data_IF_125864431364
#
_entry.id   IF_125864431364
#
_cell.length_a   1.000
_cell.length_b   1.000
_cell.length_c   1.000
_cell.angle_alpha   90.00
_cell.angle_beta   90.00
_cell.angle_gamma   90.00
#
_symmetry.space_group_name_H-M   'P 1'
#
loop_
_entity.id
_entity.type
_entity.pdbx_description
1 polymer ?
#
# COMPACT_ATOMS: atom_id res chain seq x y z
N UNK A 1 -6.84 -8.85 26.35
CA UNK A 1 -6.79 -9.45 25.45
C UNK A 1 -5.40 -9.44 24.65
N UNK A 2 -4.91 -10.82 24.43
CA UNK A 2 -4.00 -11.05 23.61
C UNK A 2 -4.02 -10.74 22.43
N UNK A 3 -2.89 -9.68 21.92
CA UNK A 3 -2.59 -9.48 20.32
C UNK A 3 -2.57 -10.58 20.34
N UNK A 4 -3.48 -10.63 18.81
CA UNK A 4 -3.50 -11.67 17.72
C UNK A 4 -2.15 -11.19 16.64
N UNK A 5 -0.90 -12.37 16.86
CA UNK A 5 0.15 -11.43 15.70
C UNK A 5 -0.90 -11.97 14.30
N UNK A 6 -0.50 -11.34 13.59
CA UNK A 6 -1.24 -11.82 11.81
C UNK A 6 0.34 -12.24 11.08
N UNK A 7 1.71 -11.69 11.44
CA UNK A 7 2.57 -11.79 11.03
C UNK A 7 2.39 -13.08 9.99
N UNK A 8 2.46 -14.27 11.14
CA UNK A 8 2.74 -15.53 10.47
C UNK A 8 1.30 -16.14 9.82
N UNK A 9 0.23 -15.53 9.46
CA UNK A 9 -0.86 -15.92 8.66
C UNK A 9 -0.31 -15.54 7.42
N UNK A 10 -0.74 -16.68 6.57
CA UNK A 10 -0.71 -16.67 4.90
C UNK A 10 -1.60 -15.95 4.77
N UNK A 11 -1.06 -15.15 3.04
CA UNK A 11 -1.89 -14.32 2.68
C UNK A 11 -3.29 -15.01 2.28
N UNK A 12 -3.77 -16.06 2.09
CA UNK A 12 -5.19 -16.91 1.77
C UNK A 12 -5.86 -16.32 3.18
N UNK A 13 -5.49 -16.66 4.14
CA UNK A 13 -6.10 -16.26 5.65
C UNK A 13 -6.47 -15.06 5.82
N UNK A 14 -5.28 -14.34 5.60
CA UNK A 14 -5.33 -12.85 6.32
C UNK A 14 -6.12 -12.16 5.45
N UNK A 15 -6.35 -12.09 3.93
CA UNK A 15 -6.89 -11.16 3.58
C UNK A 15 -8.71 -11.39 3.30
N UNK A 16 -9.11 -12.59 3.46
CA UNK A 16 -10.84 -12.58 4.08
C UNK A 16 -10.82 -12.17 5.54
N UNK A 17 -9.43 -11.90 6.36
CA UNK A 17 -9.82 -11.88 8.07
C UNK A 17 -10.55 -10.59 7.73
N UNK A 18 -11.79 -10.62 8.71
CA UNK A 18 -12.63 -9.63 9.71
C UNK A 18 -12.07 -9.20 11.27
N UNK A 19 -11.06 -10.42 11.67
CA UNK A 19 -10.74 -9.92 13.15
C UNK A 19 -10.15 -8.48 13.50
N UNK A 20 -10.46 -8.10 14.50
CA UNK A 20 -9.77 -6.81 15.08
C UNK A 20 -8.23 -6.91 15.06
N UNK A 21 -7.88 -5.65 14.52
CA UNK A 21 -6.53 -5.77 13.96
C UNK A 21 -5.75 -5.82 12.87
N UNK A 22 -6.65 -7.16 12.16
CA UNK A 22 -5.61 -7.65 11.13
C UNK A 22 -5.45 -7.11 9.96
N UNK A 23 -6.19 -5.38 9.98
CA UNK A 23 -6.13 -4.68 8.92
C UNK A 23 -4.48 -4.00 9.06
N UNK A 24 -4.06 -3.81 9.66
CA UNK A 24 -2.72 -3.49 10.66
C UNK A 24 -1.32 -4.35 9.59
N UNK A 25 -1.89 -5.10 9.82
CA UNK A 25 -1.02 -6.43 8.47
C UNK A 25 -1.63 -6.38 6.95
N UNK A 26 -2.25 -6.61 6.95
CA UNK A 26 -2.62 -5.96 5.26
C UNK A 26 -1.94 -4.44 4.77
N UNK A 27 -2.19 -3.81 5.69
CA UNK A 27 -1.59 -2.33 5.29
C UNK A 27 -0.04 -2.64 5.06
N UNK A 28 0.67 -3.19 6.36
CA UNK A 28 1.61 -3.15 6.58
C UNK A 28 2.54 -4.44 5.27
N UNK A 29 1.78 -5.34 4.93
CA UNK A 29 1.90 -5.92 3.84
C UNK A 29 1.77 -5.70 2.17
N UNK A 30 0.73 -4.45 1.88
CA UNK A 30 0.80 -3.88 1.01
C UNK A 30 2.00 -3.02 1.14
N UNK A 31 2.45 -2.09 1.82
CA UNK A 31 3.53 -1.10 2.12
C UNK A 31 4.84 -2.14 1.83
N UNK A 32 5.28 -3.24 2.00
CA UNK A 32 6.40 -4.10 2.04
C UNK A 32 6.33 -4.60 0.47
N UNK A 33 4.99 -4.91 -0.37
CA UNK A 33 4.72 -5.05 -1.58
C UNK A 33 5.42 -4.00 -2.96
N UNK A 34 4.74 -2.87 -2.34
CA UNK A 34 4.79 -1.65 -2.96
C UNK A 34 6.13 -1.40 -3.15
N UNK A 35 7.33 -1.55 -1.74
CA UNK A 35 8.85 -1.12 -1.81
C UNK A 35 8.88 -2.59 -2.83
N UNK A 36 9.04 -3.56 -2.62
CA UNK A 36 9.53 -4.57 -3.39
C UNK A 36 9.38 -4.57 -4.97
N UNK A 37 8.08 -4.30 -5.19
CA UNK A 37 7.74 -3.97 -6.56
C UNK A 37 8.62 -2.91 -7.22
N UNK A 38 8.59 -1.43 -6.51
CA UNK A 38 9.79 -0.22 -6.81
C UNK A 38 11.13 -0.58 -7.45
N UNK A 39 11.40 -1.88 -6.09
CA UNK A 39 12.92 -1.79 -6.57
C UNK A 39 13.37 -2.83 -7.73
N UNK A 40 12.38 -3.47 -8.27
CA UNK A 40 12.60 -4.71 -9.81
C UNK A 40 12.09 -3.68 -11.13
N UNK A 41 10.85 -2.76 -10.49
CA UNK A 41 10.10 -2.32 -11.79
C UNK A 41 10.55 -0.66 -12.17
N UNK A 42 10.61 -0.88 -13.65
CA UNK A 42 10.60 0.44 -14.25
C UNK A 42 9.90 1.62 -13.62
N UNK A 43 8.23 1.32 -13.86
CA UNK A 43 7.11 2.63 -13.12
C UNK A 43 6.96 2.26 -11.50
N UNK A 44 7.05 3.20 -11.23
CA UNK A 44 6.77 3.18 -9.74
C UNK A 44 5.71 3.65 -8.99
N UNK A 45 5.63 2.76 -8.10
CA UNK A 45 3.79 3.28 -7.51
C UNK A 45 4.30 4.53 -6.16
N UNK A 46 3.90 5.46 -6.41
CA UNK A 46 3.69 6.10 -5.04
C UNK A 46 3.40 5.34 -3.05
N UNK A 47 3.50 5.60 -2.31
CA UNK A 47 2.77 5.00 -1.45
C UNK A 47 1.86 6.07 -1.09
N UNK A 48 0.67 5.89 -1.25
CA UNK A 48 -0.25 6.66 -0.57
C UNK A 48 -1.23 6.03 0.04
N UNK A 49 -2.40 6.53 0.82
CA UNK A 49 -3.75 6.33 1.35
C UNK A 49 -4.54 5.63 -0.01
N UNK A 50 -4.21 6.20 -1.43
CA UNK A 50 -5.10 6.00 -2.55
C UNK A 50 -4.55 4.68 -2.68
N UNK A 51 -3.01 4.25 -2.96
CA UNK A 51 -2.47 3.12 -3.53
C UNK A 51 -2.96 2.05 -2.44
N UNK A 52 -2.78 1.85 -0.91
CA UNK A 52 -3.34 1.10 0.14
C UNK A 52 -4.56 1.20 -0.14
N UNK A 53 -5.41 1.85 0.14
CA UNK A 53 -6.67 1.80 0.27
C UNK A 53 -7.43 0.56 -0.93
N UNK A 54 -6.78 1.62 -2.26
CA UNK A 54 -7.09 0.55 -3.45
C UNK A 54 -6.71 -1.01 -3.28
N UNK A 55 -5.36 -1.31 -2.93
CA UNK A 55 -4.54 -2.97 -2.63
C UNK A 55 -5.61 -3.75 -1.39
N UNK A 56 -6.00 -2.39 -0.30
CA UNK A 56 -6.11 -2.99 0.73
C UNK A 56 -7.81 -3.57 1.18
N UNK A 57 -8.27 -2.40 0.59
CA UNK A 57 -9.74 -2.23 1.55
C UNK A 57 -10.10 -1.77 2.33
N UNK A 58 -8.38 -1.69 3.36
CA UNK A 58 -8.86 -1.25 4.46
C UNK A 58 -9.56 0.62 4.62
N UNK A 59 -9.86 0.61 5.44
CA UNK A 59 -10.39 2.06 5.80
C UNK A 59 -9.89 2.81 5.56
N UNK A 60 -10.22 3.93 5.02
CA UNK A 60 -8.78 5.46 4.65
C UNK A 60 -8.36 6.03 6.01
N UNK A 61 -9.37 6.01 6.66
CA UNK A 61 -8.68 6.91 8.29
C UNK A 61 -7.80 5.76 9.20
N UNK A 62 -8.03 4.71 8.92
CA UNK A 62 -7.34 3.54 9.18
C UNK A 62 -5.94 3.61 8.56
N UNK A 63 -5.74 3.53 7.14
CA UNK A 63 -4.58 3.97 6.32
C UNK A 63 -3.89 5.24 7.16
N UNK A 64 -5.11 6.13 7.11
CA UNK A 64 -4.47 7.73 7.03
C UNK A 64 -3.21 7.63 8.60
N UNK A 65 -4.18 7.36 9.62
CA UNK A 65 -3.34 6.60 11.17
C UNK A 65 -2.26 6.18 11.15
N UNK A 66 -2.18 5.17 10.52
CA UNK A 66 -0.81 3.91 9.94
C UNK A 66 0.20 4.91 9.15
N UNK A 67 0.13 5.66 8.33
CA UNK A 67 0.90 6.63 7.28
C UNK A 67 1.73 7.55 8.47
N UNK A 68 0.57 8.36 9.45
CA UNK A 68 1.22 9.08 10.34
C UNK A 68 2.03 8.71 11.23
N UNK A 69 2.15 7.50 11.59
CA UNK A 69 2.88 6.54 12.63
C UNK A 69 3.64 6.27 11.87
N UNK A 70 3.73 6.14 10.58
CA UNK A 70 5.38 5.36 9.68
C UNK A 70 5.79 6.24 8.92
N UNK A 71 5.71 7.42 9.24
CA UNK A 71 5.01 8.96 7.69
C UNK A 71 6.90 8.77 7.56
N UNK A 72 7.76 8.86 8.44
CA UNK A 72 9.21 8.79 8.24
C UNK A 72 10.12 7.88 6.98
N UNK A 73 9.01 6.79 7.15
CA UNK A 73 9.65 5.38 6.21
C UNK A 73 9.03 5.38 4.76
N UNK A 74 7.33 5.89 5.20
CA UNK A 74 6.58 6.53 3.78
C UNK A 74 6.91 7.48 2.87
N UNK A 75 7.88 8.16 3.54
CA UNK A 75 8.81 9.26 2.78
C UNK A 75 10.16 8.91 2.17
N UNK A 76 10.71 8.39 3.30
CA UNK A 76 12.04 8.04 2.52
C UNK A 76 11.87 7.08 1.28
N UNK A 77 10.87 6.13 1.63
CA UNK A 77 10.63 5.23 0.47
C UNK A 77 9.96 6.15 -0.68
N UNK A 78 9.38 6.98 -1.08
CA UNK A 78 8.68 7.69 -1.49
C UNK A 78 10.09 8.49 -2.44
N UNK A 79 10.69 9.11 -1.88
CA UNK A 79 11.86 10.27 -2.20
C UNK A 79 12.89 8.91 -2.80
N UNK A 80 12.91 7.92 -2.11
CA UNK A 80 13.93 6.89 -2.72
C UNK A 80 13.84 6.70 -4.39
N UNK A 81 12.52 6.65 -4.83
CA UNK A 81 12.05 6.62 -6.41
C UNK A 81 11.90 7.57 -7.06
N UNK A 82 12.00 8.70 -6.81
CA UNK A 82 12.11 10.24 -7.03
C UNK A 82 10.56 10.89 -7.08
N UNK A 83 9.42 10.00 -6.49
CA UNK A 83 8.42 10.58 -6.39
C UNK A 83 8.18 11.33 -5.31
N UNK A 84 8.35 12.74 -5.76
CA UNK A 84 8.17 14.06 -4.92
C UNK A 84 7.17 14.50 -5.36
N UNK A 85 6.32 15.55 -3.91
CA UNK A 85 5.49 16.11 -4.10
C UNK A 85 6.05 18.03 -4.19
N UNK A 86 5.69 18.14 -5.77
CA UNK A 86 6.21 19.42 -5.28
C UNK A 86 6.09 20.56 -4.90
N UNK A 87 4.18 20.47 -4.63
CA UNK A 87 3.76 21.88 -4.32
C UNK A 87 3.69 21.74 -2.65
N UNK A 88 4.23 20.80 -2.15
CA UNK A 88 4.24 21.07 -0.54
C UNK A 88 5.62 19.59 -0.11
N UNK A 89 6.57 20.00 -0.34
CA UNK A 89 7.87 18.90 0.02
C UNK A 89 7.50 18.76 1.65
N UNK A 90 7.21 19.29 2.76
CA UNK A 90 7.05 19.54 4.21
C UNK A 90 5.72 18.45 4.50
N UNK A 91 4.91 18.42 3.17
CA UNK A 91 3.67 17.31 3.79
C UNK A 91 3.13 16.37 3.26
N UNK A 92 3.88 15.43 4.09
CA UNK A 92 3.85 14.44 3.78
C UNK A 92 2.84 13.43 3.30
N UNK A 93 1.18 13.75 3.83
CA UNK A 93 0.19 13.72 3.18
C UNK A 93 -0.52 13.51 1.57
N UNK A 94 0.92 13.74 0.89
CA UNK A 94 0.06 14.54 -0.71
C UNK A 94 0.99 14.05 -1.39
N UNK A 95 1.45 12.95 -1.10
CA UNK A 95 1.71 12.05 -2.77
C UNK A 95 0.81 11.53 -3.57
N UNK A 96 1.38 11.29 -4.97
CA UNK A 96 0.22 11.09 -5.86
C UNK A 96 0.86 10.33 -6.73
N UNK A 97 -0.01 9.98 -7.47
CA UNK A 97 0.60 8.59 -8.53
C UNK A 97 0.25 9.46 -10.04
N UNK A 98 -0.22 10.52 -10.29
CA UNK A 98 -0.34 11.80 -11.18
C UNK A 98 -0.02 11.08 -12.28
N UNK A 99 1.72 10.33 -13.12
CA UNK A 99 1.93 10.14 -14.11
C UNK A 99 1.00 8.70 -14.75
N UNK A 100 0.12 7.81 -14.05
CA UNK A 100 -0.48 6.98 -14.06
C UNK A 100 -1.59 7.31 -14.02
N UNK A 101 -2.41 7.11 -15.59
CA UNK A 101 -3.99 6.33 -15.58
C UNK A 101 -4.51 5.98 -14.31
N UNK A 102 -5.81 5.80 -13.77
CA UNK A 102 -6.35 4.92 -12.57
C UNK A 102 -6.70 3.70 -13.49
N UNK A 103 -6.43 3.43 -14.56
CA UNK A 103 -6.66 2.18 -15.28
C UNK A 103 -5.02 1.08 -15.23
N UNK A 104 -3.86 2.47 -15.64
CA UNK A 104 -2.91 1.58 -15.96
C UNK A 104 -1.48 1.72 -14.12
N UNK A 105 -2.89 2.36 -13.31
CA UNK A 105 -2.16 2.33 -11.61
C UNK A 105 -3.03 0.68 -11.21
N UNK A 106 -4.38 0.51 -11.74
CA UNK A 106 -4.71 -0.44 -11.34
C UNK A 106 -3.93 -1.74 -12.00
N UNK A 107 -3.93 -2.05 -13.18
CA UNK A 107 -2.71 -2.92 -13.96
C UNK A 107 -1.22 -3.32 -13.20
N UNK A 108 -0.73 -2.25 -12.19
CA UNK A 108 0.48 -2.01 -11.91
C UNK A 108 0.14 -2.65 -10.40
N UNK A 109 -0.72 -2.39 -9.65
CA UNK A 109 -1.43 -2.87 -8.39
C UNK A 109 -2.05 -4.11 -8.63
N UNK A 110 -2.61 -5.17 -9.34
CA UNK A 110 -2.48 -6.00 -9.63
C UNK A 110 -1.43 -6.84 -10.10
N UNK A 111 -0.40 -6.33 -10.95
CA UNK A 111 0.40 -7.04 -10.65
C UNK A 111 1.97 -7.31 -9.93
N UNK A 112 1.79 -5.93 -8.61
CA UNK A 112 2.41 -6.17 -7.53
C UNK A 112 1.31 -7.31 -6.41
N UNK A 113 0.11 -7.84 -6.83
CA UNK A 113 -0.57 -8.58 -5.81
C UNK A 113 -0.10 -9.55 -6.18
N UNK A 114 -0.55 -10.19 -7.58
CA UNK A 114 -0.12 -11.18 -7.93
C UNK A 114 1.62 -11.46 -7.93
N UNK A 115 2.87 -10.73 -7.99
CA UNK A 115 3.81 -11.12 -7.78
C UNK A 115 4.02 -11.16 -6.16
N UNK A 116 3.78 -10.32 -4.90
CA UNK A 116 3.89 -10.12 -3.88
C UNK A 116 3.07 -10.64 -2.89
N UNK A 117 1.49 -11.15 -2.89
CA UNK A 117 0.69 -11.04 -2.13
C UNK A 117 0.04 -11.93 -2.38
N UNK A 118 0.33 -12.77 -3.45
CA UNK A 118 0.01 -14.31 -3.77
C UNK A 118 -1.32 -14.30 -4.73
N UNK A 119 -2.09 -13.27 -5.12
CA UNK A 119 -3.34 -12.59 -5.86
C UNK A 119 -4.56 -12.80 -4.50
N UNK A 120 -4.01 -12.70 -3.52
CA UNK A 120 -5.14 -12.49 -3.00
C UNK A 120 -6.06 -11.15 -1.73
N UNK A 121 -5.10 -9.98 -2.47
CA UNK A 121 -5.51 -8.91 -2.50
C UNK A 121 -6.45 -8.57 -2.88
N UNK A 122 -7.23 -7.87 -2.58
CA UNK A 122 -9.15 -7.79 -2.69
C UNK A 122 -9.05 -6.60 -4.20
N UNK A 123 -8.31 -5.85 -4.39
CA UNK A 123 -7.81 -4.57 -5.53
C UNK A 123 -8.94 -4.14 -6.33
N UNK A 124 -9.36 -3.14 -6.00
CA UNK A 124 -10.39 -2.09 -6.47
C UNK A 124 -9.90 -1.63 -7.60
N UNK A 125 -10.20 -2.86 -8.64
CA UNK A 125 -9.86 -2.20 -10.28
C UNK A 125 -11.94 -1.62 -10.49
N UNK A 126 -11.53 -0.31 -10.53
CA UNK A 126 -12.45 0.26 -11.33
C UNK A 126 -12.67 -0.65 -13.05
N UNK A 127 -13.14 -1.41 -13.33
CA UNK A 127 -13.44 -1.69 -14.75
C UNK A 127 -14.40 -0.85 -15.15
#
# INVERSE_FOLDING_TARGET
>A
MKKRDFSEWPNQKLWPSRTTDSWKEKVWRAYRAICKYNKVNESKIAVTRASLRKITGVDGRNISNWITVNCREVVEENQRWGIHNHRFPDITLNFYNRRYSQYQLSEMLETLNRMYLGGCAPINVLR
#
